data_IF_567825548292
#
_entry.id   IF_567825548292
#
_cell.length_a   1.000
_cell.length_b   1.000
_cell.length_c   1.000
_cell.angle_alpha   90.00
_cell.angle_beta   90.00
_cell.angle_gamma   90.00
#
_symmetry.space_group_name_H-M   'P 1'
#
loop_
_entity.id
_entity.type
_entity.pdbx_description
1 polymer ?
#
# COMPACT_ATOMS: atom_id res chain seq x y z
N UNK A 1 -14.66 14.45 21.15
CA UNK A 1 -15.57 13.68 20.35
C UNK A 1 -16.22 12.51 19.98
N UNK A 2 -17.37 12.29 19.41
CA UNK A 2 -18.13 11.07 19.27
C UNK A 2 -17.65 10.00 18.67
N UNK A 3 -17.06 8.81 19.26
CA UNK A 3 -15.98 8.02 19.07
C UNK A 3 -16.59 6.80 17.67
N UNK A 4 -18.22 6.96 16.85
CA UNK A 4 -18.99 6.73 16.24
C UNK A 4 -18.51 7.14 14.85
N UNK A 5 -17.97 8.69 14.86
CA UNK A 5 -17.66 9.45 13.86
C UNK A 5 -15.93 8.84 13.27
N UNK A 6 -15.51 8.00 13.81
CA UNK A 6 -14.47 6.92 13.35
C UNK A 6 -14.52 6.17 12.22
N UNK A 7 -16.03 5.34 12.41
CA UNK A 7 -16.19 4.39 11.64
C UNK A 7 -16.22 5.22 9.87
N UNK A 8 -16.92 5.85 9.44
CA UNK A 8 -16.71 5.89 8.11
C UNK A 8 -15.53 6.42 7.59
N UNK A 9 -14.24 6.54 8.32
CA UNK A 9 -12.88 6.70 8.23
C UNK A 9 -12.12 5.37 8.26
N UNK A 10 -12.87 4.72 9.03
CA UNK A 10 -12.06 3.02 8.96
C UNK A 10 -12.76 2.51 7.79
N UNK A 11 -14.03 2.97 7.43
CA UNK A 11 -14.25 1.98 6.39
C UNK A 11 -13.94 2.06 5.07
N UNK A 12 -13.39 3.39 4.74
CA UNK A 12 -12.72 4.40 3.87
C UNK A 12 -11.47 3.82 3.87
N UNK A 13 -10.46 4.15 4.99
CA UNK A 13 -9.57 3.23 4.96
C UNK A 13 -9.70 1.51 4.56
N UNK A 14 -10.30 0.78 4.98
CA UNK A 14 -10.25 -0.62 4.73
C UNK A 14 -11.07 -1.03 3.33
N UNK A 15 -11.91 -0.38 2.82
CA UNK A 15 -12.09 -0.15 1.28
C UNK A 15 -10.98 0.50 0.52
N UNK A 16 -10.06 1.66 0.67
CA UNK A 16 -9.59 1.40 -0.11
C UNK A 16 -8.05 0.34 -0.10
N UNK A 17 -7.66 -0.02 0.86
CA UNK A 17 -6.42 -1.36 0.72
C UNK A 17 -6.82 -2.26 0.57
N UNK A 18 -8.15 -2.67 0.27
CA UNK A 18 -8.77 -3.83 -0.89
C UNK A 18 -8.95 -3.23 -2.26
N UNK A 19 -9.54 -2.15 -2.61
CA UNK A 19 -9.11 -1.57 -3.89
C UNK A 19 -7.87 -1.73 -4.19
N UNK A 20 -6.35 -1.18 -3.25
CA UNK A 20 -5.26 -1.27 -4.15
C UNK A 20 -4.70 -2.56 -3.97
N UNK A 21 -5.70 -3.94 -3.27
CA UNK A 21 -4.88 -5.29 -3.05
C UNK A 21 -5.48 -6.03 -4.53
N UNK A 22 -6.65 -5.39 -4.97
CA UNK A 22 -7.64 -6.07 -6.26
C UNK A 22 -6.27 -6.57 -7.32
N UNK A 23 -6.76 -7.78 -8.06
CA UNK A 23 -5.48 -8.73 -8.65
C UNK A 23 -6.75 -8.73 -9.77
N UNK A 24 -6.59 -8.00 -11.12
CA UNK A 24 -7.29 -7.94 -11.91
C UNK A 24 -7.05 -8.98 -13.00
N UNK A 25 -5.66 -9.27 -12.73
CA UNK A 25 -5.48 -10.63 -14.08
C UNK A 25 -5.26 -11.96 -13.06
N UNK A 26 -5.30 -13.19 -13.32
CA UNK A 26 -4.74 -14.37 -12.59
C UNK A 26 -3.76 -14.27 -12.55
N UNK A 27 -2.65 -15.15 -11.65
CA UNK A 27 -1.23 -15.39 -11.37
C UNK A 27 -1.04 -15.81 -12.41
N UNK A 28 0.11 -15.13 -13.43
CA UNK A 28 1.28 -15.47 -14.40
C UNK A 28 1.82 -17.09 -13.97
N UNK A 29 1.60 -18.07 -15.31
CA UNK A 29 2.11 -19.19 -14.57
C UNK A 29 3.85 -19.20 -14.63
N UNK A 30 4.54 -20.17 -14.00
CA UNK A 30 5.85 -19.64 -13.19
C UNK A 30 6.74 -19.47 -14.35
N UNK A 31 6.74 -20.52 -15.69
CA UNK A 31 7.51 -20.67 -16.70
C UNK A 31 7.64 -18.94 -17.21
N UNK A 32 6.65 -18.00 -17.73
CA UNK A 32 6.66 -16.92 -17.92
C UNK A 32 6.87 -15.60 -17.12
N UNK A 33 7.20 -15.89 -15.69
CA UNK A 33 7.78 -14.82 -14.73
C UNK A 33 9.22 -14.72 -15.32
N UNK A 34 9.39 -13.38 -15.55
CA UNK A 34 10.60 -12.68 -15.85
C UNK A 34 12.01 -12.56 -14.77
N UNK A 35 11.38 -12.37 -13.55
CA UNK A 35 12.17 -12.44 -12.28
C UNK A 35 11.58 -13.88 -11.22
N UNK A 36 12.62 -14.25 -11.03
CA UNK A 36 12.71 -15.40 -9.52
C UNK A 36 13.03 -15.35 -8.92
N UNK A 37 12.66 -15.64 -7.73
CA UNK A 37 13.06 -15.82 -6.20
C UNK A 37 11.83 -15.78 -5.15
N UNK A 38 12.99 -16.00 -4.14
CA UNK A 38 12.21 -15.61 -2.71
C UNK A 38 11.42 -14.51 -2.53
N UNK A 39 11.90 -13.73 -3.31
CA UNK A 39 11.10 -12.12 -3.00
C UNK A 39 10.13 -12.33 -3.75
N UNK A 40 9.97 -13.17 -5.02
CA UNK A 40 8.54 -13.31 -5.80
C UNK A 40 7.84 -13.72 -5.22
N UNK A 41 8.15 -15.32 -5.21
CA UNK A 41 7.00 -16.11 -3.72
C UNK A 41 6.66 -14.94 -2.39
N UNK A 42 7.88 -14.25 -1.98
CA UNK A 42 7.31 -13.33 -0.66
C UNK A 42 6.13 -12.29 -0.92
N UNK A 43 6.16 -11.32 -1.75
CA UNK A 43 6.31 -10.46 -1.93
C UNK A 43 4.17 -9.88 -2.13
N UNK A 44 3.75 -11.55 -2.82
CA UNK A 44 2.39 -11.25 -2.80
C UNK A 44 1.51 -12.14 -1.83
N UNK A 45 2.19 -12.41 -1.27
CA UNK A 45 1.26 -12.92 0.57
C UNK A 45 1.40 -12.10 1.68
N UNK A 46 2.73 -11.03 1.33
CA UNK A 46 3.26 -10.06 2.29
C UNK A 46 1.82 -9.17 1.82
N UNK A 47 1.72 -8.89 0.89
CA UNK A 47 0.15 -8.17 0.23
C UNK A 47 -0.71 -8.47 1.04
N UNK A 48 -1.20 -9.98 0.88
CA UNK A 48 -1.95 -10.69 1.41
C UNK A 48 -2.43 -10.43 2.80
N UNK A 49 -1.18 -10.95 3.23
CA UNK A 49 -1.01 -11.08 5.22
C UNK A 49 -1.19 -9.19 5.32
N UNK A 50 -1.28 -8.32 4.89
CA UNK A 50 -0.83 -7.11 5.29
C UNK A 50 -2.77 -6.85 5.28
N UNK A 51 -3.33 -6.59 4.23
CA UNK A 51 -4.97 -6.70 3.91
C UNK A 51 -5.71 -7.71 5.26
N UNK A 52 -5.18 -8.69 5.14
CA UNK A 52 -5.84 -9.59 6.73
C UNK A 52 -5.56 -9.04 7.94
N UNK A 53 -4.60 -8.70 7.88
CA UNK A 53 -3.94 -7.88 9.31
C UNK A 53 -5.22 -6.60 9.53
N UNK A 54 -5.27 -5.35 7.90
CA UNK A 54 -5.69 -4.52 8.49
C UNK A 54 -7.53 -5.19 8.46
N UNK A 55 -7.99 -5.98 8.04
CA UNK A 55 -9.18 -6.46 8.14
C UNK A 55 -9.47 -6.86 10.24
N UNK A 56 -8.63 -7.86 10.10
CA UNK A 56 -8.44 -7.85 11.97
C UNK A 56 -8.19 -6.57 12.59
N UNK A 57 -7.61 -5.80 12.50
CA UNK A 57 -7.69 -4.44 12.87
C UNK A 57 -8.83 -3.74 13.03
N UNK A 58 -9.18 -3.47 11.69
CA UNK A 58 -10.68 -2.88 11.59
C UNK A 58 -11.71 -3.66 12.73
N UNK A 59 -12.09 -4.95 12.64
CA UNK A 59 -12.92 -5.49 13.11
C UNK A 59 -12.86 -5.61 14.60
N UNK A 60 -11.39 -5.39 15.52
CA UNK A 60 -11.10 -4.77 16.89
C UNK A 60 -11.46 -3.67 16.83
N UNK A 61 -11.25 -3.05 16.23
CA UNK A 61 -11.51 -1.10 16.05
C UNK A 61 -12.62 -1.10 16.18
N UNK A 62 -13.86 -1.24 15.45
CA UNK A 62 -15.18 -0.97 15.41
C UNK A 62 -15.38 -1.75 16.77
N UNK A 63 -15.04 -2.89 17.46
CA UNK A 63 -15.83 -3.42 18.51
C UNK A 63 -15.28 -2.51 19.69
N UNK A 64 -14.28 -1.98 19.67
CA UNK A 64 -13.78 -1.31 21.00
C UNK A 64 -14.22 0.12 20.74
N UNK A 65 -14.88 0.55 19.18
CA UNK A 65 -15.68 1.94 19.41
C UNK A 65 -17.15 1.50 19.66
N UNK A 66 -17.50 0.58 19.70
CA UNK A 66 -19.35 0.14 19.97
C UNK A 66 -18.92 -0.22 21.48
N UNK A 67 -17.73 -0.85 22.08
CA UNK A 67 -18.33 -0.91 23.44
C UNK A 67 -17.56 0.32 24.06
N UNK A 68 -17.10 1.36 23.45
CA UNK A 68 -17.05 2.47 24.18
C UNK A 68 -18.37 3.43 23.74
N UNK A 69 -18.71 3.52 22.89
CA UNK A 69 -20.08 3.99 22.55
C UNK A 69 -21.01 3.84 23.68
N UNK A 70 -21.69 2.00 23.81
CA UNK A 70 -22.38 1.88 24.98
C UNK A 70 -21.87 2.11 26.73
N UNK A 71 -20.82 2.03 26.79
CA UNK A 71 -19.75 2.10 28.10
C UNK A 71 -18.78 3.33 28.08
N UNK A 72 -18.95 4.42 28.49
CA UNK A 72 -17.86 5.61 27.76
C UNK A 72 -16.90 5.35 28.85
N UNK A 73 -15.37 4.97 28.78
CA UNK A 73 -13.90 5.16 29.80
C UNK A 73 -14.41 5.93 30.26
N UNK A 74 -14.16 5.94 32.02
CA UNK A 74 -13.73 7.26 32.67
C UNK A 74 -12.27 7.64 32.35
N UNK A 75 -12.68 9.13 31.70
CA UNK A 75 -11.23 9.73 31.55
C UNK A 75 -10.24 8.74 30.85
N UNK A 76 -10.04 8.12 29.65
CA UNK A 76 -8.73 6.82 29.75
C UNK A 76 -8.49 7.91 28.33
N UNK A 77 -7.08 7.51 28.38
CA UNK A 77 -5.57 7.53 27.23
C UNK A 77 -5.73 6.70 25.95
N UNK A 78 -6.43 5.46 26.22
CA UNK A 78 -7.09 4.55 25.83
C UNK A 78 -8.40 4.72 24.24
N UNK A 79 -9.15 5.79 24.89
CA UNK A 79 -10.17 6.19 24.06
C UNK A 79 -9.84 6.05 22.76
N UNK A 80 -10.76 5.68 21.92
CA UNK A 80 -10.61 5.89 20.44
C UNK A 80 -11.57 6.78 20.10
N UNK A 81 -11.06 7.70 19.25
CA UNK A 81 -11.47 8.91 18.59
C UNK A 81 -10.71 9.40 17.42
N UNK A 82 -11.43 10.03 16.42
CA UNK A 82 -10.94 11.22 15.13
C UNK A 82 -9.67 11.66 15.50
N UNK A 83 -8.91 11.81 14.75
CA UNK A 83 -7.63 12.88 15.13
C UNK A 83 -7.13 13.00 13.49
N UNK A 84 -6.98 14.49 13.58
CA UNK A 84 -6.25 13.97 12.18
C UNK A 84 -5.56 13.44 11.70
N UNK A 85 -4.20 13.01 12.86
CA UNK A 85 -3.41 11.84 12.17
C UNK A 85 -4.29 11.09 11.51
N UNK A 86 -5.65 10.36 11.66
CA UNK A 86 -6.19 8.80 11.30
C UNK A 86 -6.57 9.55 10.01
N UNK A 87 -7.29 11.17 9.69
CA UNK A 87 -7.90 11.78 8.92
C UNK A 87 -6.80 11.67 7.56
N UNK A 88 -5.55 12.09 8.04
CA UNK A 88 -4.43 12.39 7.06
C UNK A 88 -4.23 10.31 6.40
N UNK A 89 -3.82 9.78 7.29
CA UNK A 89 -3.71 8.73 6.77
C UNK A 89 -5.16 7.68 6.55
N UNK A 90 -6.06 7.47 6.48
CA UNK A 90 -7.38 7.27 5.46
C UNK A 90 -7.19 8.25 4.41
N UNK A 91 -6.64 9.44 4.36
CA UNK A 91 -6.62 10.11 3.06
C UNK A 91 -5.20 9.41 2.17
N UNK A 92 -4.46 9.40 2.71
CA UNK A 92 -3.24 8.43 2.49
C UNK A 92 -3.85 6.94 1.54
N UNK A 93 -4.49 6.41 2.33
CA UNK A 93 -5.03 5.12 1.92
C UNK A 93 -6.29 5.35 0.63
N UNK A 94 -6.71 6.27 0.86
CA UNK A 94 -7.24 6.46 -0.64
C UNK A 94 -6.93 6.92 -1.99
N UNK A 95 -5.72 7.71 -1.43
CA UNK A 95 -4.85 8.41 -2.45
C UNK A 95 -3.89 6.55 -2.97
N UNK A 96 -3.94 5.96 -2.29
CA UNK A 96 -2.90 4.83 -2.88
C UNK A 96 -3.89 3.69 -3.64
N UNK A 97 -5.60 3.36 -2.83
CA UNK A 97 -6.40 2.92 -3.75
C UNK A 97 -6.43 3.43 -5.10
N UNK A 98 -6.55 5.14 -5.22
CA UNK A 98 -6.79 5.85 -6.48
C UNK A 98 -5.86 5.79 -7.37
N UNK A 99 -4.47 5.54 -6.69
CA UNK A 99 -2.85 5.23 -7.78
C UNK A 99 -3.39 4.02 -8.16
N UNK A 100 -3.92 3.23 -7.83
CA UNK A 100 -3.38 1.56 -7.99
C UNK A 100 -4.12 1.40 -9.20
N UNK A 101 -5.80 1.69 -8.62
CA UNK A 101 -6.68 1.56 -9.68
C UNK A 101 -6.27 2.17 -11.40
N UNK A 102 -5.96 3.87 -11.22
CA UNK A 102 -5.55 4.43 -12.39
C UNK A 102 -4.49 3.58 -12.97
N UNK A 103 -3.39 3.05 -12.20
CA UNK A 103 -2.02 2.16 -12.93
C UNK A 103 -3.03 0.74 -13.23
N UNK A 104 -3.92 -0.01 -13.01
CA UNK A 104 -4.36 -0.96 -13.52
C UNK A 104 -5.26 -0.67 -14.43
N UNK A 105 -5.79 -0.10 -14.45
CA UNK A 105 -6.62 0.60 -15.51
C UNK A 105 -5.97 1.47 -16.49
N UNK A 106 -4.63 1.74 -16.41
CA UNK A 106 -3.84 2.34 -17.56
C UNK A 106 -3.20 1.07 -18.13
N UNK A 107 -2.49 0.05 -17.43
CA UNK A 107 -1.94 -1.09 -17.95
C UNK A 107 -3.01 -1.79 -18.51
N UNK A 108 -3.69 -1.80 -18.19
CA UNK A 108 -5.27 -3.15 -19.02
C UNK A 108 -4.56 -4.64 -18.63
N UNK A 109 -4.98 -5.03 -20.03
CA UNK A 109 -4.36 -6.65 -19.36
C UNK A 109 -2.87 -6.65 -19.86
N UNK A 110 -1.93 -5.88 -19.78
CA UNK A 110 -0.57 -6.36 -19.74
C UNK A 110 -0.45 -5.48 -17.96
N UNK A 111 -1.11 -5.56 -17.43
CA UNK A 111 -1.02 -5.59 -15.70
C UNK A 111 -1.07 -6.69 -15.33
N UNK A 112 0.15 -6.88 -14.73
CA UNK A 112 0.98 -8.27 -13.55
C UNK A 112 1.63 -7.94 -12.32
N UNK A 113 0.87 -8.61 -11.44
CA UNK A 113 1.68 -8.53 -10.14
C UNK A 113 3.22 -8.91 -10.28
N UNK A 114 3.26 -9.74 -10.93
CA UNK A 114 4.36 -10.80 -11.39
C UNK A 114 5.31 -9.69 -12.51
N UNK A 115 6.25 -9.83 -12.51
CA UNK A 115 7.35 -9.28 -13.56
C UNK A 115 6.92 -10.04 -14.53
N UNK A 116 6.59 -9.80 -15.42
CA UNK A 116 6.79 -10.70 -17.03
C UNK A 116 6.58 -9.83 -18.64
N UNK A 117 7.33 -10.80 -19.27
CA UNK A 117 7.33 -10.14 -20.84
C UNK A 117 5.99 -10.77 -21.51
N UNK A 118 5.22 -10.53 -21.36
CA UNK A 118 3.42 -10.78 -22.62
C UNK A 118 3.80 -10.47 -24.22
N UNK A 119 3.63 -11.55 -24.20
CA UNK A 119 3.88 -11.47 -25.88
C UNK A 119 2.85 -10.24 -26.13
N UNK A 120 3.90 -9.35 -27.25
CA UNK A 120 3.20 -8.44 -27.64
C UNK A 120 2.98 -7.09 -26.45
N UNK A 121 3.77 -7.87 -25.75
CA UNK A 121 4.13 -6.26 -24.86
C UNK A 121 4.74 -4.97 -25.24
N UNK A 122 3.75 -3.76 -24.62
CA UNK A 122 4.03 -2.52 -25.17
C UNK A 122 4.70 -1.76 -24.39
N UNK A 123 5.21 -0.51 -24.34
CA UNK A 123 5.87 0.64 -23.21
C UNK A 123 4.72 1.19 -23.47
N UNK A 124 3.73 0.98 -22.26
CA UNK A 124 3.05 2.29 -21.52
C UNK A 124 3.50 3.02 -21.07
N UNK A 125 3.08 4.29 -21.39
CA UNK A 125 3.57 5.65 -21.17
C UNK A 125 2.99 6.68 -20.63
N UNK A 126 1.45 6.51 -20.85
CA UNK A 126 0.25 7.21 -20.39
C UNK A 126 -0.49 7.35 -19.28
N UNK A 127 -1.09 8.01 -18.31
CA UNK A 127 -1.70 7.86 -17.57
C UNK A 127 -0.57 8.13 -16.28
N UNK A 128 -0.51 7.51 -15.04
CA UNK A 128 0.36 7.44 -14.01
C UNK A 128 1.91 7.24 -14.05
N UNK A 129 1.59 6.72 -15.89
CA UNK A 129 3.30 6.33 -16.07
C UNK A 129 3.96 7.52 -17.12
N UNK A 130 3.41 8.34 -17.52
CA UNK A 130 4.06 10.02 -17.66
C UNK A 130 4.17 10.88 -16.53
N UNK A 131 4.11 10.56 -15.58
CA UNK A 131 4.46 11.20 -14.21
C UNK A 131 5.55 10.69 -13.67
N UNK A 132 5.49 9.34 -13.51
CA UNK A 132 6.39 8.74 -12.77
C UNK A 132 6.56 6.72 -13.51
N UNK A 133 7.52 6.28 -13.34
CA UNK A 133 8.26 5.13 -14.07
C UNK A 133 7.30 4.20 -13.53
N UNK A 134 7.49 4.12 -11.65
CA UNK A 134 6.77 3.13 -11.35
C UNK A 134 5.56 3.54 -9.92
N UNK A 135 4.11 4.17 -10.58
CA UNK A 135 3.07 4.78 -10.04
C UNK A 135 2.60 3.85 -8.87
N UNK A 136 2.57 2.87 -9.05
CA UNK A 136 1.71 1.62 -8.02
C UNK A 136 2.98 1.36 -6.68
N UNK A 137 4.23 1.50 -6.87
CA UNK A 137 5.06 1.02 -5.73
C UNK A 137 5.31 3.01 -4.98
N UNK A 138 5.39 3.72 -5.40
CA UNK A 138 4.73 4.69 -4.67
C UNK A 138 3.91 5.09 -4.25
N UNK A 139 2.65 4.48 -4.97
CA UNK A 139 0.96 4.49 -4.32
C UNK A 139 1.46 3.22 -2.98
N UNK A 140 2.14 2.13 -2.97
CA UNK A 140 2.24 1.59 -2.09
C UNK A 140 3.05 2.16 -0.54
N UNK A 141 4.35 2.70 -0.82
CA UNK A 141 4.92 3.26 -0.11
C UNK A 141 4.01 4.42 0.81
N UNK A 142 3.25 5.58 0.10
CA UNK A 142 1.85 6.65 0.29
C UNK A 142 0.68 5.36 1.37
N UNK A 143 0.55 4.08 1.02
CA UNK A 143 -0.23 3.76 1.66
C UNK A 143 0.19 3.14 2.94
N UNK A 144 1.29 2.54 3.14
CA UNK A 144 1.84 2.44 3.89
C UNK A 144 2.45 3.48 5.55
N UNK A 145 2.78 4.50 4.99
CA UNK A 145 2.40 5.64 5.97
C UNK A 145 1.44 6.02 5.93
N UNK A 146 0.41 5.64 5.53
CA UNK A 146 -1.02 6.19 5.54
C UNK A 146 -1.82 5.00 6.81
N UNK A 147 -0.88 3.75 6.50
CA UNK A 147 -1.09 2.77 7.72
C UNK A 147 -0.45 3.13 9.40
N UNK A 148 0.80 3.79 9.35
CA UNK A 148 1.42 4.50 10.23
C UNK A 148 0.59 5.50 10.72
N UNK A 149 -0.03 6.47 10.14
CA UNK A 149 -0.55 7.50 10.33
C UNK A 149 -2.24 7.20 10.87
N UNK A 150 -2.79 6.55 10.48
CA UNK A 150 -3.64 6.19 11.31
C UNK A 150 -3.78 5.20 12.44
N UNK A 151 -3.17 4.11 12.49
CA UNK A 151 -2.67 3.24 13.81
C UNK A 151 -1.81 3.85 14.93
N UNK A 152 -0.76 4.77 14.16
CA UNK A 152 0.25 5.17 15.82
C UNK A 152 0.02 5.92 16.10
N UNK A 153 -1.41 7.16 15.79
CA UNK A 153 -1.66 8.27 16.59
C UNK A 153 -2.42 8.37 17.67
N UNK A 154 -2.45 9.69 18.29
CA UNK A 154 -3.47 9.15 19.67
C UNK A 154 -4.98 8.60 19.08
N UNK A 155 -5.31 8.21 20.07
CA UNK A 155 -6.69 7.63 19.52
C UNK A 155 -7.12 6.63 18.86
N UNK A 156 -5.76 5.87 18.71
CA UNK A 156 -5.60 5.07 17.70
C UNK A 156 -5.64 3.54 18.17
N UNK A 157 -5.68 2.15 17.52
CA UNK A 157 -6.02 1.16 17.90
C UNK A 157 -4.70 0.56 18.77
N UNK A 158 -2.89 1.58 18.37
CA UNK A 158 -2.06 0.61 18.77
C UNK A 158 -2.47 1.13 20.62
N UNK A 159 -2.59 2.48 20.64
CA UNK A 159 -3.06 3.48 22.03
C UNK A 159 -3.92 2.34 22.77
N UNK A 160 -5.27 1.91 22.26
CA UNK A 160 -6.14 1.23 22.60
C UNK A 160 -5.29 -0.39 23.33
N UNK A 161 -4.70 -1.07 22.16
CA UNK A 161 -3.95 -2.67 22.58
C UNK A 161 -2.70 -2.62 23.07
N UNK A 162 -2.04 -1.48 23.11
CA UNK A 162 -0.45 -1.57 23.72
C UNK A 162 -0.50 -1.68 25.13
N UNK A 163 -1.21 -2.44 25.48
CA UNK A 163 -1.17 -3.40 27.33
C UNK A 163 -0.43 -4.19 27.70
N UNK A 164 0.73 -4.72 26.62
CA UNK A 164 1.44 -5.81 26.83
C UNK A 164 3.08 -5.76 25.98
N UNK A 165 3.75 -6.21 26.62
CA UNK A 165 5.29 -5.95 26.25
C UNK A 165 5.26 -6.71 24.79
N UNK A 166 4.20 -7.32 24.11
CA UNK A 166 3.93 -8.37 23.53
C UNK A 166 3.46 -7.64 21.87
N UNK A 167 2.23 -6.90 22.61
CA UNK A 167 1.17 -5.78 21.93
C UNK A 167 2.05 -4.54 20.96
N UNK A 168 2.90 -4.41 22.40
CA UNK A 168 3.79 -2.92 22.19
C UNK A 168 5.05 -3.06 20.97
N UNK A 169 5.66 -3.96 21.17
CA UNK A 169 6.56 -5.00 20.31
C UNK A 169 5.90 -4.82 18.56
N UNK A 170 4.84 -5.83 18.70
CA UNK A 170 3.63 -5.79 17.03
C UNK A 170 4.08 -4.46 16.44
N UNK A 171 3.63 -3.50 17.40
CA UNK A 171 3.53 -2.27 16.54
C UNK A 171 4.31 -1.24 16.11
N UNK A 172 5.67 -1.41 16.78
CA UNK A 172 6.96 -1.16 16.98
C UNK A 172 7.36 -1.65 15.41
N UNK A 173 6.61 -2.73 14.94
CA UNK A 173 7.56 -3.23 13.47
C UNK A 173 6.80 -2.79 12.22
N UNK A 174 5.93 -1.86 12.31
CA UNK A 174 5.60 -1.13 11.34
C UNK A 174 6.70 -0.24 11.25
N UNK A 175 7.08 0.82 11.59
CA UNK A 175 8.65 1.30 10.97
C UNK A 175 9.69 0.43 10.70
N UNK A 176 10.12 -0.45 10.49
CA UNK A 176 11.09 -1.23 10.25
C UNK A 176 9.94 -2.00 9.16
N UNK A 177 8.83 -2.36 8.98
CA UNK A 177 8.18 -2.69 7.29
C UNK A 177 8.43 -1.70 6.78
N UNK A 178 8.19 -0.16 7.15
CA UNK A 178 8.06 0.95 6.03
C UNK A 178 9.70 0.82 5.14
N UNK A 179 10.50 0.61 6.38
CA UNK A 179 11.99 0.46 5.51
C UNK A 179 12.27 -0.51 4.41
N UNK A 180 11.76 -1.64 4.77
CA UNK A 180 11.51 -2.67 4.27
C UNK A 180 10.72 -2.61 3.16
N UNK A 181 9.85 -2.19 3.00
CA UNK A 181 9.01 -1.14 2.06
C UNK A 181 9.46 -1.08 0.54
N UNK A 182 9.86 0.42 1.22
CA UNK A 182 10.55 1.28 0.78
C UNK A 182 11.88 0.54 0.24
N UNK A 183 12.63 -0.04 0.50
CA UNK A 183 14.39 -0.98 -0.33
C UNK A 183 13.93 -2.02 -1.23
N UNK A 184 13.03 -2.79 -0.60
CA UNK A 184 12.24 -3.75 -1.90
C UNK A 184 11.31 -3.15 -3.03
N UNK A 185 10.67 -1.97 -2.71
CA UNK A 185 10.18 -1.63 -4.41
C UNK A 185 11.15 -0.75 -4.89
N UNK A 186 12.30 -0.30 -4.32
CA UNK A 186 13.33 0.49 -5.25
C UNK A 186 13.74 -0.52 -5.72
N UNK A 187 14.33 -1.66 -4.95
CA UNK A 187 15.23 -3.10 -6.19
C UNK A 187 14.32 -3.56 -7.16
N UNK A 188 12.88 -3.66 -6.35
CA UNK A 188 11.96 -4.18 -7.90
C UNK A 188 11.72 -3.24 -8.77
N UNK A 189 11.99 -1.77 -8.75
CA UNK A 189 12.05 -1.12 -9.82
C UNK A 189 13.13 -1.26 -10.50
N UNK A 190 14.14 -0.81 -9.69
CA UNK A 190 15.25 -1.35 -10.71
C UNK A 190 15.15 -2.22 -11.44
N UNK A 191 14.87 -3.55 -11.39
CA UNK A 191 15.13 -4.86 -11.87
C UNK A 191 13.99 -4.97 -12.97
N UNK A 192 12.80 -3.52 -12.70
CA UNK A 192 12.02 -3.55 -13.74
C UNK A 192 12.30 -2.64 -15.58
N UNK A 193 13.27 -1.67 -14.41
CA UNK A 193 13.49 -1.02 -15.81
C UNK A 193 14.33 -1.54 -16.36
N UNK A 194 15.12 -2.12 -15.88
CA UNK A 194 16.70 -3.02 -16.61
C UNK A 194 15.76 -4.19 -17.91
N UNK A 195 14.38 -4.65 -17.17
CA UNK A 195 14.29 -6.12 -18.18
C UNK A 195 13.48 -4.95 -19.06
N UNK A 196 12.55 -3.87 -18.97
CA UNK A 196 11.78 -3.16 -20.06
C UNK A 196 12.99 -2.23 -21.06
N UNK A 197 14.22 -2.17 -20.09
CA UNK A 197 15.41 -1.57 -20.98
C UNK A 197 15.87 -2.49 -22.32
N UNK A 198 16.03 -3.65 -21.48
CA UNK A 198 16.55 -4.36 -22.71
C UNK A 198 15.74 -5.00 -23.63
N UNK A 199 14.35 -4.86 -23.30
CA UNK A 199 12.94 -5.46 -24.07
C UNK A 199 12.78 -3.95 -25.55
N UNK A 200 12.91 -2.89 -25.12
CA UNK A 200 12.45 -1.51 -25.67
C UNK A 200 13.63 -0.54 -26.33
N UNK A 201 14.57 -0.47 -25.63
CA UNK A 201 15.88 0.19 -26.11
C UNK A 201 16.09 1.41 -25.86
N UNK A 202 15.85 2.01 -27.24
CA UNK A 202 15.79 3.48 -27.56
C UNK A 202 14.54 3.92 -27.05
N UNK A 203 13.40 3.11 -27.57
CA UNK A 203 11.73 3.83 -26.52
C UNK A 203 11.54 3.90 -25.33
N UNK A 204 12.41 2.68 -24.69
CA UNK A 204 12.35 3.05 -23.23
C UNK A 204 13.60 4.55 -22.92
N UNK A 205 14.53 4.63 -23.73
CA UNK A 205 15.17 5.30 -23.31
C UNK A 205 14.97 6.87 -23.67
N UNK A 206 13.84 7.10 -24.81
CA UNK A 206 12.94 8.35 -24.88
C UNK A 206 12.48 8.40 -23.96
N UNK A 207 11.38 7.69 -23.24
CA UNK A 207 10.35 7.53 -22.51
C UNK A 207 11.21 7.84 -21.16
N UNK A 208 11.89 7.14 -20.64
CA UNK A 208 13.01 7.38 -19.70
C UNK A 208 13.39 9.33 -19.44
N UNK A 209 13.43 9.65 -20.41
CA UNK A 209 13.97 10.99 -20.56
C UNK A 209 12.80 12.03 -19.91
N UNK A 210 11.70 11.56 -20.39
CA UNK A 210 10.44 12.37 -19.96
C UNK A 210 10.27 12.24 -18.98
N UNK A 211 10.01 11.17 -18.54
CA UNK A 211 9.70 10.51 -16.96
C UNK A 211 11.28 10.25 -16.04
N UNK A 212 11.59 11.24 -15.65
CA UNK A 212 13.10 10.52 -15.19
C UNK A 212 12.86 9.98 -13.62
N UNK A 213 11.48 10.10 -13.31
CA UNK A 213 11.64 10.06 -11.69
C UNK A 213 10.95 8.31 -11.35
N UNK A 214 11.50 7.74 -10.80
CA UNK A 214 11.38 6.11 -10.65
C UNK A 214 10.26 5.98 -9.85
N UNK A 215 9.67 6.89 -8.79
CA UNK A 215 8.78 6.40 -7.58
C UNK A 215 8.43 8.03 -7.37
N UNK A 216 8.74 8.95 -6.77
CA UNK A 216 8.37 10.00 -6.49
C UNK A 216 8.77 11.19 -7.37
N UNK A 217 8.36 12.60 -8.11
CA UNK A 217 8.68 13.19 -8.40
C UNK A 217 9.84 14.36 -7.81
N UNK A 218 10.65 14.80 -8.23
CA UNK A 218 11.47 15.61 -7.47
C UNK A 218 12.67 14.58 -6.79
N UNK A 219 12.56 13.42 -6.94
CA UNK A 219 13.49 12.74 -6.14
C UNK A 219 14.03 11.58 -6.93
N UNK A 220 15.82 11.91 -6.98
CA UNK A 220 16.51 11.12 -8.07
C UNK A 220 16.89 9.92 -7.79
#
# INVERSE_FOLDING_TARGET
>A
MEPLVKLPFLFLYVLSVHIASIRPQPPVAEKKKALRGIREFIIPRAALIGTICVDIAAIVEITLILKQSISPPEADIRSLYLTPTAVVGTLMAMATGYIRYWSTATLGTMFTFEVTIQENHKLITDGPYGIVRHPAYAGSIIGYLGTMLYFLGPGSLQRATATSAISSYFWSMLPVGLVLVIILHWRRADEEDKLIKNQFGEEWGKWAKKVPYKLYPYIH
#
